data_IF_317421632335
#
_entry.id   IF_317421632335
#
_cell.length_a   1.000
_cell.length_b   1.000
_cell.length_c   1.000
_cell.angle_alpha   90.00
_cell.angle_beta   90.00
_cell.angle_gamma   90.00
#
_symmetry.space_group_name_H-M   'P 1'
#
loop_
_entity.id
_entity.type
_entity.pdbx_description
1 polymer ?
#
# COMPACT_ATOMS: atom_id res chain seq x y z
N UNK A 1 -25.88 16.43 -0.75
CA UNK A 1 -26.17 15.35 0.33
C UNK A 1 -25.66 15.92 1.42
N UNK A 2 -25.46 15.32 2.78
CA UNK A 2 -25.32 15.79 3.64
C UNK A 2 -23.68 14.98 4.13
N UNK A 3 -22.63 16.56 4.29
CA UNK A 3 -21.32 15.84 4.18
C UNK A 3 -21.22 14.76 5.28
N UNK A 4 -21.39 14.64 6.20
CA UNK A 4 -20.82 13.12 7.01
C UNK A 4 -22.01 11.91 6.43
N UNK A 5 -22.95 11.76 5.77
CA UNK A 5 -23.06 10.98 4.75
C UNK A 5 -22.22 10.76 3.58
N UNK A 6 -21.73 12.05 2.91
CA UNK A 6 -20.66 11.89 1.74
C UNK A 6 -19.52 10.83 2.48
N UNK A 7 -18.96 11.36 3.43
CA UNK A 7 -17.64 10.90 4.37
C UNK A 7 -17.76 9.54 4.42
N UNK A 8 -19.12 9.04 5.06
CA UNK A 8 -19.27 7.71 5.48
C UNK A 8 -19.40 6.90 4.17
N UNK A 9 -19.73 6.86 3.45
CA UNK A 9 -20.24 6.57 1.91
C UNK A 9 -18.29 6.39 1.63
N UNK A 10 -17.84 7.23 1.13
CA UNK A 10 -16.50 6.82 0.77
C UNK A 10 -15.56 6.64 1.78
N UNK A 11 -15.74 6.46 3.01
CA UNK A 11 -15.04 5.18 3.87
C UNK A 11 -15.71 4.04 3.57
N UNK A 12 -16.77 3.86 3.20
CA UNK A 12 -17.35 2.29 2.83
C UNK A 12 -16.67 1.68 1.87
N UNK A 13 -17.30 2.63 0.65
CA UNK A 13 -16.38 2.44 -0.78
C UNK A 13 -15.26 2.30 -0.75
N UNK A 14 -14.56 2.77 0.07
CA UNK A 14 -13.24 2.55 0.26
C UNK A 14 -12.67 1.23 0.47
N UNK A 15 -13.04 1.22 1.61
CA UNK A 15 -12.89 -0.36 2.35
C UNK A 15 -13.20 -1.36 1.76
N UNK A 16 -14.31 -1.44 0.99
CA UNK A 16 -14.74 -2.67 -0.35
C UNK A 16 -13.87 -2.57 -1.04
N UNK A 17 -13.49 -1.46 -1.80
CA UNK A 17 -12.45 -2.06 -2.87
C UNK A 17 -10.80 -2.07 -2.26
N UNK A 18 -11.21 -1.64 -1.17
CA UNK A 18 -9.30 -1.75 -0.75
C UNK A 18 -9.37 -3.28 -0.76
N UNK A 19 -10.74 -3.98 -0.18
CA UNK A 19 -10.56 -5.36 0.10
C UNK A 19 -10.53 -6.18 -0.76
N UNK A 20 -10.81 -6.17 -2.70
CA UNK A 20 -10.11 -6.45 -3.20
C UNK A 20 -8.74 -6.34 -3.55
N UNK A 21 -8.15 -7.85 -3.34
CA UNK A 21 -7.09 -7.99 -3.43
C UNK A 21 -6.43 -8.62 -4.70
N UNK A 22 -6.20 -7.83 -5.71
CA UNK A 22 -5.12 -8.36 -6.97
C UNK A 22 -4.25 -9.80 -6.95
N UNK A 23 -3.67 -9.69 -6.08
CA UNK A 23 -2.53 -10.49 -6.00
C UNK A 23 -3.02 -12.20 -5.24
N UNK A 24 -4.67 -11.92 -4.53
CA UNK A 24 -4.75 -13.40 -4.18
C UNK A 24 -5.73 -13.39 -5.15
N UNK A 25 -6.42 -13.03 -5.77
CA UNK A 25 -7.14 -13.06 -7.09
C UNK A 25 -6.88 -13.79 -8.01
N UNK A 26 -5.79 -12.94 -8.65
CA UNK A 26 -4.55 -13.46 -9.67
C UNK A 26 -3.73 -14.78 -9.24
N UNK A 27 -3.38 -14.98 -7.95
CA UNK A 27 -3.14 -16.29 -7.60
C UNK A 27 -3.93 -17.38 -7.91
N UNK A 28 -5.31 -17.04 -6.99
CA UNK A 28 -6.43 -18.07 -7.26
C UNK A 28 -6.69 -18.51 -8.68
N UNK A 29 -6.74 -17.65 -9.59
CA UNK A 29 -7.10 -17.89 -11.33
C UNK A 29 -5.63 -18.90 -11.51
N UNK A 30 -4.67 -19.18 -10.87
CA UNK A 30 -3.25 -19.67 -11.60
C UNK A 30 -3.60 -21.32 -10.44
N UNK A 31 -5.09 -21.55 -10.19
CA UNK A 31 -4.86 -22.84 -9.34
C UNK A 31 -4.58 -22.64 -7.53
N UNK A 32 -3.55 -21.53 -7.48
CA UNK A 32 -3.09 -21.50 -5.86
C UNK A 32 -3.53 -19.69 -5.07
N UNK A 33 -3.21 -20.03 -3.50
CA UNK A 33 -3.08 -19.17 -2.71
C UNK A 33 -1.96 -18.59 -2.28
N UNK A 34 -1.55 -17.26 -2.80
CA UNK A 34 -0.41 -16.61 -2.20
C UNK A 34 0.03 -16.57 -0.95
N UNK A 35 -0.82 -16.61 -0.41
CA UNK A 35 -1.17 -17.04 1.33
C UNK A 35 -0.25 -18.01 2.23
N UNK A 36 -0.40 -19.13 0.78
CA UNK A 36 0.56 -19.84 1.43
C UNK A 36 1.91 -19.94 0.87
N UNK A 37 2.33 -19.56 0.24
CA UNK A 37 3.65 -19.22 -0.73
C UNK A 37 4.70 -17.94 -0.15
N UNK A 38 5.86 -18.41 -0.80
CA UNK A 38 6.89 -17.97 -0.58
C UNK A 38 6.94 -16.91 0.81
N UNK A 39 7.02 -15.86 1.00
CA UNK A 39 6.72 -14.34 2.26
C UNK A 39 5.57 -14.58 2.46
N UNK A 40 4.17 -15.28 2.23
CA UNK A 40 2.90 -15.78 2.78
C UNK A 40 2.14 -14.30 2.90
N UNK A 41 2.65 -13.29 2.10
CA UNK A 41 2.06 -11.57 1.96
C UNK A 41 1.49 -12.26 0.59
N UNK A 42 0.24 -10.99 0.03
CA UNK A 42 -0.63 -11.07 -1.25
C UNK A 42 -0.26 -10.43 -1.95
N UNK A 43 0.81 -9.28 -1.36
CA UNK A 43 1.59 -7.89 -1.87
C UNK A 43 2.64 -8.39 -3.39
N UNK A 44 2.72 -7.43 -4.44
CA UNK A 44 3.03 -7.68 -5.68
C UNK A 44 4.89 -8.05 -5.35
N UNK A 45 5.70 -7.88 -4.18
CA UNK A 45 6.53 -8.45 -4.28
C UNK A 45 7.16 -9.86 -4.10
N UNK A 46 5.88 -10.82 -3.07
CA UNK A 46 5.76 -12.03 -2.99
C UNK A 46 5.27 -12.51 -4.58
N UNK A 47 4.48 -11.53 -5.17
CA UNK A 47 3.37 -12.33 -6.05
C UNK A 47 4.92 -12.34 -7.33
N UNK A 48 5.86 -11.37 -7.29
CA UNK A 48 6.69 -11.36 -8.25
C UNK A 48 7.61 -12.78 -7.69
N UNK A 49 7.78 -13.03 -6.84
CA UNK A 49 8.88 -14.15 -6.01
C UNK A 49 8.29 -15.46 -6.66
N UNK A 50 7.53 -15.91 -6.19
CA UNK A 50 6.44 -16.85 -6.31
C UNK A 50 5.79 -17.31 -7.96
N UNK A 51 5.70 -16.10 -8.66
CA UNK A 51 4.68 -16.34 -10.03
C UNK A 51 5.62 -15.20 -10.94
N UNK A 52 6.77 -14.93 -10.47
CA UNK A 52 7.44 -14.01 -11.23
C UNK A 52 6.82 -12.67 -11.76
N UNK A 53 7.38 -11.77 -12.19
CA UNK A 53 7.73 -10.31 -12.56
C UNK A 53 6.49 -9.48 -13.29
N UNK A 54 5.68 -10.43 -14.21
CA UNK A 54 4.46 -10.19 -14.92
C UNK A 54 3.29 -10.06 -13.79
N UNK A 55 3.73 -11.04 -13.30
CA UNK A 55 2.42 -11.29 -11.75
C UNK A 55 2.43 -10.54 -11.04
N UNK A 56 3.91 -10.00 -10.46
CA UNK A 56 3.86 -8.79 -9.65
C UNK A 56 3.41 -7.61 -9.86
N UNK A 57 4.17 -7.07 -11.25
CA UNK A 57 3.24 -5.98 -11.53
C UNK A 57 2.05 -5.82 -11.93
N UNK A 58 1.53 -6.67 -12.23
CA UNK A 58 -0.29 -6.79 -12.41
C UNK A 58 -0.56 -6.62 -11.00
N UNK A 59 -0.28 -7.18 -9.89
CA UNK A 59 -0.88 -6.36 -8.69
C UNK A 59 -0.20 -5.71 -8.15
N UNK A 60 0.70 -5.31 -8.17
CA UNK A 60 1.16 -3.79 -8.07
C UNK A 60 0.47 -2.32 -8.60
N UNK A 61 0.28 -2.51 -9.86
CA UNK A 61 -0.66 -1.84 -10.33
C UNK A 61 -2.10 -2.11 -10.02
N UNK A 62 -2.98 -3.06 -9.90
CA UNK A 62 -4.05 -3.45 -9.63
C UNK A 62 -4.59 -2.49 -7.87
N UNK A 63 -3.57 -3.36 -7.04
CA UNK A 63 -3.16 -2.45 -5.40
C UNK A 63 -3.20 -0.79 -5.67
N UNK A 64 -2.48 -0.17 -6.54
CA UNK A 64 -2.01 0.98 -6.86
C UNK A 64 -3.85 1.91 -7.22
N UNK A 65 -4.10 0.96 -8.37
CA UNK A 65 -5.28 1.45 -9.30
C UNK A 65 -6.65 1.78 -8.07
N UNK A 66 -7.00 0.29 -7.14
CA UNK A 66 -8.24 0.40 -6.09
C UNK A 66 -7.51 1.75 -5.59
N UNK A 67 -6.13 2.18 -5.13
CA UNK A 67 -5.54 3.18 -3.72
C UNK A 67 -6.61 4.54 -4.62
N UNK A 68 -6.12 4.73 -5.88
CA UNK A 68 -6.40 6.00 -6.57
C UNK A 68 -8.57 6.33 -6.33
N UNK A 69 -8.98 5.02 -7.50
CA UNK A 69 -9.79 4.58 -7.57
C UNK A 69 -11.19 5.35 -6.49
N UNK A 70 -10.42 4.79 -4.89
CA UNK A 70 -11.19 4.85 -4.03
C UNK A 70 -11.20 6.69 -3.38
N UNK A 71 -9.86 7.17 -3.57
CA UNK A 71 -9.75 8.29 -3.36
C UNK A 71 -10.26 9.38 -4.16
N UNK A 72 -10.50 9.02 -5.79
CA UNK A 72 -10.91 9.54 -6.73
C UNK A 72 -12.66 9.83 -6.40
N UNK A 73 -13.11 8.62 -5.89
CA UNK A 73 -14.38 7.99 -5.91
C UNK A 73 -14.71 9.12 -4.20
N UNK A 74 -13.90 9.33 -3.30
CA UNK A 74 -14.27 9.57 -1.99
C UNK A 74 -14.22 11.39 -2.01
N UNK A 75 -13.43 12.03 -3.34
CA UNK A 75 -13.23 13.20 -3.93
C UNK A 75 -14.85 13.66 -4.28
N UNK A 76 -15.03 12.83 -4.83
CA UNK A 76 -16.19 13.10 -6.36
C UNK A 76 -17.25 13.14 -4.70
N UNK A 77 -17.59 12.43 -3.69
CA UNK A 77 -18.24 12.70 -2.65
C UNK A 77 -18.44 13.57 -1.76
N UNK A 78 -17.07 13.96 -1.35
CA UNK A 78 -16.75 14.64 0.20
C UNK A 78 -15.61 15.57 -0.07
N UNK A 79 -14.98 15.80 -1.56
CA UNK A 79 -13.94 16.72 -1.43
C UNK A 79 -12.93 16.24 -1.17
N UNK A 80 -11.58 17.06 -0.83
CA UNK A 80 -10.35 16.83 -0.42
C UNK A 80 -10.47 15.79 0.37
N UNK A 81 -11.47 15.77 1.51
CA UNK A 81 -11.51 15.17 2.89
C UNK A 81 -12.12 13.69 2.48
N UNK A 82 -13.26 13.97 1.62
CA UNK A 82 -13.31 12.31 1.32
C UNK A 82 -12.74 12.08 0.13
N UNK A 83 -11.71 12.56 -0.61
CA UNK A 83 -10.24 11.25 -0.72
C UNK A 83 -9.41 10.82 0.31
N UNK A 84 -9.32 11.83 1.17
CA UNK A 84 -8.60 11.32 2.33
C UNK A 84 -8.73 10.27 2.82
N UNK A 85 -10.15 10.47 3.44
CA UNK A 85 -11.31 9.02 4.17
C UNK A 85 -11.55 7.93 3.11
N UNK A 86 -11.87 8.30 1.67
CA UNK A 86 -11.87 6.61 0.92
C UNK A 86 -10.63 6.09 0.49
N UNK A 87 -9.42 6.54 0.07
CA UNK A 87 -7.98 6.32 0.07
C UNK A 87 -7.66 5.97 1.43
N UNK A 88 -7.46 6.37 2.36
CA UNK A 88 -7.19 5.74 4.21
C UNK A 88 -8.24 4.41 3.77
N UNK A 89 -9.25 4.39 4.23
CA UNK A 89 -10.39 3.12 4.00
C UNK A 89 -10.13 2.07 2.91
N UNK A 90 -9.30 2.27 1.83
CA UNK A 90 -8.40 1.52 0.75
C UNK A 90 -7.91 0.91 1.07
N UNK A 91 -6.51 1.40 1.64
CA UNK A 91 -5.42 1.29 2.47
C UNK A 91 -6.02 -0.20 3.48
N UNK A 92 -7.05 0.45 4.77
CA UNK A 92 -7.11 -0.30 5.62
C UNK A 92 -8.09 -1.67 5.06
N UNK A 93 -8.77 -1.78 3.93
CA UNK A 93 -9.03 -2.35 3.19
C UNK A 93 -8.38 -3.67 2.86
N UNK A 94 -7.18 -3.06 2.18
CA UNK A 94 -5.98 -3.73 1.70
C UNK A 94 -5.36 -4.68 2.42
N UNK A 95 -5.61 -4.26 3.76
CA UNK A 95 -4.58 -4.64 4.96
C UNK A 95 -5.58 -5.79 5.31
N UNK A 96 -6.42 -5.66 5.86
CA UNK A 96 -7.25 -6.42 6.01
C UNK A 96 -8.88 -6.71 5.68
N UNK A 97 -8.55 -7.08 4.01
CA UNK A 97 -9.77 -7.75 3.24
C UNK A 97 -10.79 -8.37 3.79
N UNK A 98 -11.81 -8.12 3.75
CA UNK A 98 -13.05 -8.53 4.20
C UNK A 98 -13.65 -9.65 3.69
N UNK A 99 -13.16 -10.05 1.73
CA UNK A 99 -13.43 -10.88 1.08
C UNK A 99 -12.45 -12.10 1.34
N UNK A 100 -11.31 -11.44 2.47
CA UNK A 100 -10.03 -12.74 2.28
C UNK A 100 -9.75 -13.26 3.70
N UNK A 101 -11.23 -12.92 5.00
CA UNK A 101 -10.71 -13.20 6.41
C UNK A 101 -9.59 -12.39 6.33
N UNK A 102 -9.55 -11.14 6.39
CA UNK A 102 -8.87 -10.10 6.82
C UNK A 102 -7.28 -10.17 7.10
N UNK A 103 -6.81 -11.45 6.02
CA UNK A 103 -5.38 -11.33 6.07
C UNK A 103 -5.44 -11.05 4.13
N UNK A 104 -4.76 -9.83 4.30
CA UNK A 104 -4.33 -9.05 3.42
C UNK A 104 -2.07 -8.57 3.48
N UNK A 105 -2.58 -7.75 2.58
CA UNK A 105 -1.19 -7.53 2.35
C UNK A 105 -0.67 -6.08 3.30
N UNK A 106 0.40 -5.24 2.37
CA UNK A 106 1.11 -4.44 3.64
C UNK A 106 0.69 -2.59 3.53
N UNK A 107 -0.67 -2.54 2.35
CA UNK A 107 -0.77 -1.47 2.33
C UNK A 107 -0.06 -0.44 1.21
N UNK A 108 1.89 -1.27 0.97
CA UNK A 108 2.53 0.23 -0.10
C UNK A 108 1.74 0.25 -0.96
N UNK A 109 1.72 -0.37 -2.35
CA UNK A 109 0.74 0.26 -3.36
C UNK A 109 0.21 0.61 -3.14
N UNK A 110 -0.82 0.58 -2.27
CA UNK A 110 -2.55 1.14 -2.43
C UNK A 110 -2.26 2.84 -1.49
N UNK A 111 -1.42 2.87 -0.91
CA UNK A 111 -0.79 4.03 0.00
C UNK A 111 -0.26 4.89 -1.45
N UNK A 112 0.97 4.70 -2.35
CA UNK A 112 1.37 5.33 -3.28
C UNK A 112 0.01 5.98 -4.19
N UNK A 113 -0.83 4.96 -4.45
CA UNK A 113 -1.97 5.24 -5.07
C UNK A 113 -2.89 6.46 -4.68
N UNK A 114 -3.05 6.26 -3.38
CA UNK A 114 -3.88 7.63 -2.11
C UNK A 114 -2.58 8.99 -2.54
N UNK A 115 -1.38 8.77 -2.10
CA UNK A 115 -0.80 9.85 -2.34
C UNK A 115 -0.38 10.62 -3.20
N UNK A 116 -0.07 9.51 -4.17
CA UNK A 116 -0.40 10.13 -5.91
C UNK A 116 -1.48 11.35 -6.22
N UNK A 117 -2.60 10.40 -6.08
CA UNK A 117 -3.68 10.85 -6.26
C UNK A 117 -4.26 12.30 -5.20
N UNK A 118 -3.67 12.27 -3.95
CA UNK A 118 -4.32 13.17 -2.95
C UNK A 118 -3.43 14.14 -2.90
N UNK A 119 -1.92 14.29 -2.67
CA UNK A 119 -0.83 15.29 -3.02
C UNK A 119 0.08 14.87 -3.50
N UNK A 120 -0.22 15.14 -5.05
CA UNK A 120 0.50 14.40 -6.02
C UNK A 120 2.34 14.84 -5.85
N UNK A 121 2.67 16.00 -5.25
CA UNK A 121 4.46 16.38 -5.69
C UNK A 121 4.77 15.26 -4.31
N UNK A 122 4.20 14.80 -3.15
CA UNK A 122 4.56 14.29 -2.11
C UNK A 122 4.57 12.81 -2.34
N UNK A 123 3.70 12.46 -3.01
CA UNK A 123 3.21 10.92 -3.35
C UNK A 123 4.50 10.29 -4.32
N UNK A 124 4.53 10.91 -5.40
CA UNK A 124 5.29 10.94 -6.36
C UNK A 124 7.20 11.00 -5.67
N UNK A 125 7.61 12.03 -4.97
CA UNK A 125 8.26 12.16 -3.90
C UNK A 125 9.09 11.82 -3.81
N UNK A 126 8.17 10.90 -2.11
CA UNK A 126 8.10 9.59 -1.95
C UNK A 126 8.70 8.47 -2.28
N UNK A 127 8.05 8.19 -3.61
CA UNK A 127 8.28 6.94 -4.50
C UNK A 127 9.24 7.18 -5.01
N UNK A 128 9.66 8.32 -5.25
CA UNK A 128 10.88 8.69 -6.19
C UNK A 128 12.66 8.14 -5.20
N UNK A 129 12.32 8.67 -3.96
CA UNK A 129 13.13 8.24 -2.77
C UNK A 129 13.10 6.97 -2.40
N UNK A 130 11.98 6.23 -2.31
CA UNK A 130 11.83 4.78 -1.99
C UNK A 130 12.24 4.25 -3.24
N UNK A 131 12.00 4.45 -4.26
CA UNK A 131 12.72 3.64 -5.20
C UNK A 131 13.90 4.20 -5.28
N UNK A 132 14.91 4.96 -4.99
CA UNK A 132 16.02 4.90 -4.93
C UNK A 132 16.82 4.12 -4.13
N UNK A 133 15.95 4.06 -2.78
CA UNK A 133 16.84 3.41 -2.09
C UNK A 133 16.26 1.59 -2.17
N UNK A 134 15.76 1.53 -2.58
CA UNK A 134 15.89 -0.02 -2.93
C UNK A 134 16.31 -0.14 -3.90
N UNK A 135 16.52 0.61 -5.05
CA UNK A 135 17.60 0.26 -6.34
C UNK A 135 19.05 -0.04 -5.58
N UNK A 136 19.54 1.05 -4.48
CA UNK A 136 21.00 0.90 -4.38
C UNK A 136 20.82 -0.33 -2.96
N UNK A 137 19.92 -0.55 -2.29
CA UNK A 137 20.35 -1.34 -0.99
C UNK A 137 20.04 -2.56 -1.65
N UNK A 138 18.78 -2.70 -2.70
CA UNK A 138 18.14 -4.23 -3.34
C UNK A 138 17.11 -4.75 -2.59
N UNK A 139 16.84 -4.03 -1.24
CA UNK A 139 15.93 -4.37 -0.42
C UNK A 139 14.39 -3.33 -0.73
N UNK A 140 13.93 -4.49 -1.38
CA UNK A 140 11.97 -3.43 -1.75
C UNK A 140 11.35 -3.12 -0.17
N UNK A 141 11.68 -4.12 0.63
CA UNK A 141 10.95 -3.60 1.58
C UNK A 141 11.82 -2.14 2.51
N UNK A 142 12.50 -2.00 2.68
CA UNK A 142 13.54 -1.27 2.94
C UNK A 142 13.23 -0.10 2.13
N UNK A 143 13.28 0.38 0.74
CA UNK A 143 12.30 1.21 0.08
C UNK A 143 11.29 1.55 0.46
N UNK A 144 10.49 0.62 0.85
CA UNK A 144 9.00 0.95 0.84
C UNK A 144 8.54 1.31 2.45
N UNK A 145 9.81 0.81 3.36
CA UNK A 145 9.78 1.60 4.95
C UNK A 145 10.16 3.41 4.64
N UNK A 146 11.45 3.80 3.81
CA UNK A 146 11.64 4.71 3.40
C UNK A 146 10.88 5.81 3.00
N UNK A 147 10.45 5.25 1.78
CA UNK A 147 9.62 5.99 1.13
C UNK A 147 8.14 6.49 1.79
N UNK A 148 8.06 5.51 2.53
CA UNK A 148 6.42 5.88 3.73
C UNK A 148 6.90 6.97 4.71
N UNK A 149 7.79 6.69 5.24
CA UNK A 149 8.71 8.04 6.37
C UNK A 149 8.92 8.99 5.62
N UNK A 150 9.16 9.45 4.22
CA UNK A 150 9.63 10.66 3.63
C UNK A 150 8.40 11.43 2.97
N UNK A 151 7.26 10.33 2.75
CA UNK A 151 5.88 11.06 2.53
C UNK A 151 5.34 11.50 4.08
N UNK A 152 5.42 10.71 5.17
CA UNK A 152 4.67 11.27 6.30
C UNK A 152 5.33 12.65 6.57
N UNK A 153 6.64 12.38 6.83
CA UNK A 153 7.98 13.91 7.26
C UNK A 153 7.63 15.11 6.23
N UNK A 154 7.78 14.95 5.15
CA UNK A 154 7.36 15.73 4.27
C UNK A 154 5.78 16.68 3.83
N UNK A 155 4.87 15.84 3.88
CA UNK A 155 3.56 16.15 4.43
C UNK A 155 3.60 17.31 5.97
N UNK A 156 4.31 16.79 7.12
CA UNK A 156 4.31 17.29 8.39
C UNK A 156 4.67 19.02 7.95
N UNK A 157 6.06 18.36 7.66
CA UNK A 157 6.99 19.99 7.11
C UNK A 157 6.14 20.94 6.54
N UNK A 158 5.15 20.30 5.33
CA UNK A 158 4.63 21.43 4.36
C UNK A 158 3.28 22.21 4.92
N UNK A 159 2.55 20.69 5.57
CA UNK A 159 1.21 21.26 6.23
C UNK A 159 1.39 21.41 7.92
N UNK A 160 2.27 20.99 8.45
CA UNK A 160 1.81 21.21 9.70
C UNK A 160 1.71 20.08 10.40
N UNK A 161 1.58 19.17 11.99
CA UNK A 161 1.87 18.07 12.11
C UNK A 161 0.19 17.76 12.18
N UNK A 162 -0.81 18.96 12.83
CA UNK A 162 -2.19 18.34 12.49
C UNK A 162 -2.76 18.87 11.56
N UNK A 163 -4.25 18.70 10.32
CA UNK A 163 -3.95 17.11 10.65
C UNK A 163 -3.89 16.15 10.19
N UNK A 164 -3.13 17.34 8.61
CA UNK A 164 -2.77 16.09 7.32
C UNK A 164 -1.54 15.65 7.68
N UNK A 165 -0.30 16.33 8.69
CA UNK A 165 0.63 15.40 9.10
C UNK A 165 0.44 14.44 9.66
N UNK A 166 -0.59 14.01 10.63
CA UNK A 166 -0.62 13.14 11.41
C UNK A 166 -1.04 12.18 10.71
N UNK A 167 -2.36 12.94 9.66
CA UNK A 167 -2.55 11.39 8.82
C UNK A 167 -1.74 10.47 7.73
N UNK A 168 -0.94 11.08 7.82
CA UNK A 168 0.68 10.63 6.67
C UNK A 168 1.07 10.06 7.62
N UNK A 169 1.94 10.25 8.84
CA UNK A 169 2.71 9.68 9.46
C UNK A 169 1.96 8.36 10.12
N UNK A 170 0.20 8.67 10.50
CA UNK A 170 -0.26 7.28 10.66
C UNK A 170 -0.23 6.27 9.49
N UNK A 171 -0.54 6.74 7.78
CA UNK A 171 -0.16 6.20 7.30
C UNK A 171 0.91 4.93 6.79
N UNK A 172 2.52 6.00 7.36
CA UNK A 172 3.48 5.59 7.35
C UNK A 172 3.86 4.38 8.00
N UNK A 173 3.25 4.86 9.67
CA UNK A 173 3.48 3.88 10.77
C UNK A 173 3.19 2.53 10.97
N UNK A 174 1.39 2.79 10.60
CA UNK A 174 0.81 1.32 9.60
C UNK A 174 1.77 0.30 8.64
N UNK A 175 2.37 1.01 7.67
CA UNK A 175 3.11 0.42 6.79
C UNK A 175 4.19 0.20 7.48
N UNK A 176 5.06 0.85 8.25
CA UNK A 176 6.44 0.20 8.61
C UNK A 176 6.12 -1.15 9.96
N UNK A 177 4.59 -0.47 10.69
CA UNK A 177 3.82 -2.20 11.36
C UNK A 177 3.76 -3.04 10.59
N UNK A 178 3.70 -2.82 9.43
CA UNK A 178 2.89 -4.36 8.50
C UNK A 178 4.51 -5.02 8.26
N UNK A 179 5.55 -4.33 8.06
CA UNK A 179 6.99 -4.77 7.99
C UNK A 179 7.83 -5.50 9.06
N UNK A 180 6.99 -5.08 9.92
CA UNK A 180 7.68 -5.66 11.49
C UNK A 180 8.66 -7.58 10.79
N UNK A 181 8.09 -8.11 10.38
CA UNK A 181 9.09 -9.29 10.25
C UNK A 181 9.96 -8.74 9.22
N UNK A 182 9.89 -8.21 7.95
CA UNK A 182 10.97 -7.57 6.99
C UNK A 182 11.87 -6.98 8.27
N UNK A 183 11.89 -6.16 9.08
CA UNK A 183 12.65 -5.12 9.90
C UNK A 183 13.44 -6.46 10.63
N UNK A 184 13.17 -7.32 11.19
CA UNK A 184 13.80 -8.59 11.92
C UNK A 184 14.45 -8.83 11.28
N UNK A 185 14.22 -9.31 9.39
CA UNK A 185 15.07 -10.00 8.75
C UNK A 185 16.52 -9.15 8.29
N UNK A 186 15.84 -7.65 8.19
CA UNK A 186 16.74 -6.56 7.47
C UNK A 186 17.66 -6.66 8.93
N UNK A 187 17.79 -6.79 10.07
CA UNK A 187 18.27 -7.03 11.17
C UNK A 187 19.22 -7.90 11.57
N UNK A 188 18.69 -9.10 10.88
CA UNK A 188 19.67 -10.27 11.20
C UNK A 188 20.31 -10.78 9.73
N UNK A 189 20.49 -9.80 8.87
CA UNK A 189 20.96 -10.25 7.33
C UNK A 189 20.14 -11.28 6.47
N UNK A 190 19.06 -11.13 6.91
CA UNK A 190 18.42 -13.18 6.38
C UNK A 190 16.99 -12.38 5.57
N UNK A 191 17.12 -10.83 5.40
CA UNK A 191 16.10 -10.26 4.25
C UNK A 191 16.63 -10.67 2.89
N UNK A 192 15.26 -11.00 1.94
CA UNK A 192 16.17 -11.63 0.62
C UNK A 192 16.15 -10.13 0.03
N UNK A 193 16.84 -9.80 -1.36
CA UNK A 193 17.27 -9.22 -2.23
C UNK A 193 16.86 -9.65 -3.20
N UNK A 194 16.49 -8.13 -4.03
CA UNK A 194 15.39 -7.99 -5.40
C UNK A 194 16.28 -9.05 -6.21
N UNK A 195 15.63 -9.58 -7.18
CA UNK A 195 16.50 -10.80 -8.05
C UNK A 195 17.09 -12.02 -7.51
N UNK A 196 16.82 -12.45 -6.29
CA UNK A 196 16.59 -13.59 -5.60
C UNK A 196 15.61 -14.11 -5.74
N UNK A 197 15.71 -16.01 -6.33
CA UNK A 197 14.63 -16.49 -6.44
C UNK A 197 15.26 -17.69 -5.10
N UNK A 198 14.26 -17.71 -4.56
CA UNK A 198 14.01 -18.46 -3.80
C UNK A 198 13.48 -19.87 -4.43
N UNK A 199 14.73 -21.21 -4.08
CA UNK A 199 14.37 -22.37 -4.51
C UNK A 199 13.31 -23.18 -4.05
N UNK A 200 12.53 -23.35 -4.96
CA UNK A 200 11.35 -24.30 -4.36
C UNK A 200 11.43 -25.21 -2.95
#
# INVERSE_FOLDING_TARGET
MNTTVAWILAAVIGYLLGSISTGILYSRSMGRDIRTQGSKNSGATNMTRVHGIKSGALTFLGDCAKGVIAALIGKLLGGQTGAIIGGTAAVIGHTWPVFFGFKGGKGVATCMGVGMFTFPPFGVGAIAIGAAVMLISRYVSLGSMVGMAVFGVAMTIRYGFWPLGLWACALAGLVIWRHRANIQRLLSHTEHKMGEHTDK
#
